data_IF_869728683865
#
_entry.id   IF_869728683865
#
_cell.length_a   1.000
_cell.length_b   1.000
_cell.length_c   1.000
_cell.angle_alpha   90.00
_cell.angle_beta   90.00
_cell.angle_gamma   90.00
#
_symmetry.space_group_name_H-M   'P 1'
#
loop_
_entity.id
_entity.type
_entity.pdbx_description
1 polymer ?
#
# COMPACT_ATOMS: atom_id res chain seq x y z
N UNK A 1 1.50 30.90 -8.22
CA UNK A 1 1.67 29.34 -8.15
C UNK A 1 1.34 28.78 -7.96
N UNK A 2 1.07 27.69 -9.38
CA UNK A 2 0.20 26.81 -9.37
C UNK A 2 0.29 25.53 -8.56
N UNK A 3 0.01 25.16 -7.14
CA UNK A 3 0.49 23.91 -6.38
C UNK A 3 0.54 22.83 -7.04
N UNK A 4 1.27 22.11 -6.99
CA UNK A 4 2.06 20.91 -7.53
C UNK A 4 1.15 20.29 -7.22
N UNK A 5 0.17 18.70 -7.17
CA UNK A 5 -0.80 17.57 -6.76
C UNK A 5 0.55 17.09 -5.74
N UNK A 6 0.25 16.81 -5.03
CA UNK A 6 1.12 15.71 -3.75
C UNK A 6 0.86 14.65 -4.70
N UNK A 7 2.00 13.97 -4.75
CA UNK A 7 2.15 12.12 -5.45
C UNK A 7 2.42 11.32 -4.06
N UNK A 8 0.89 10.15 -4.44
CA UNK A 8 0.53 9.42 -2.78
C UNK A 8 0.93 7.90 -3.35
N UNK A 9 1.65 7.13 -2.79
CA UNK A 9 1.74 6.14 -3.00
C UNK A 9 0.53 5.12 -2.52
N UNK A 10 0.04 4.36 -3.07
CA UNK A 10 -1.23 3.53 -2.24
C UNK A 10 -0.85 2.08 -2.56
N UNK A 11 -0.88 1.09 -1.22
CA UNK A 11 -1.08 -0.10 -0.98
C UNK A 11 -2.21 -0.54 0.03
N UNK A 12 -1.93 -1.90 0.09
CA UNK A 12 -2.72 -2.83 1.00
C UNK A 12 -2.06 -4.14 1.23
N UNK A 13 -2.76 -5.08 2.71
CA UNK A 13 -2.66 -6.70 2.95
C UNK A 13 -3.12 -7.10 2.08
N UNK A 14 -4.84 -7.28 1.67
CA UNK A 14 -6.04 -7.41 0.96
C UNK A 14 -5.28 -7.81 -0.33
N UNK A 15 -4.60 -6.96 -0.79
CA UNK A 15 -4.72 -7.30 -2.29
C UNK A 15 -5.08 -6.22 -3.32
N UNK A 16 -4.50 -6.61 -4.79
CA UNK A 16 -4.67 -5.43 -5.79
C UNK A 16 -5.94 -4.93 -6.12
N UNK A 17 -6.87 -6.56 -5.82
CA UNK A 17 -8.48 -6.40 -6.23
C UNK A 17 -9.00 -6.63 -5.27
N UNK A 18 -8.59 -5.94 -3.98
CA UNK A 18 -9.70 -5.81 -2.94
C UNK A 18 -10.14 -4.80 -3.16
N UNK A 19 -11.60 -4.80 -2.48
CA UNK A 19 -12.52 -3.34 -2.65
C UNK A 19 -12.19 -2.48 -1.48
N UNK A 20 -11.50 -2.26 -0.31
CA UNK A 20 -11.06 -0.95 0.04
C UNK A 20 -9.66 -0.73 -0.29
N UNK A 21 -9.09 -1.23 -0.90
CA UNK A 21 -8.30 -0.77 -1.83
C UNK A 21 -8.96 0.39 -2.77
N UNK A 22 -9.51 -0.16 -3.37
CA UNK A 22 -10.39 0.51 -4.47
C UNK A 22 -10.94 1.47 -4.23
N UNK A 23 -12.01 1.49 -2.77
CA UNK A 23 -12.35 2.17 -1.94
C UNK A 23 -11.43 3.52 -1.67
N UNK A 24 -10.32 3.38 -1.05
CA UNK A 24 -9.05 3.98 -0.80
C UNK A 24 -8.90 5.41 -2.04
N UNK A 25 -8.62 4.52 -3.14
CA UNK A 25 -8.45 5.18 -4.51
C UNK A 25 -9.33 5.72 -4.98
N UNK A 26 -10.40 5.85 -4.69
CA UNK A 26 -11.98 6.81 -5.19
C UNK A 26 -11.48 7.80 -4.17
N UNK A 27 -11.33 7.46 -3.05
CA UNK A 27 -11.62 8.63 -1.89
C UNK A 27 -10.25 9.93 -2.16
N UNK A 28 -9.10 9.48 -3.00
CA UNK A 28 -8.12 10.19 -3.49
C UNK A 28 -8.13 10.66 -4.13
N UNK A 29 -8.91 10.21 -5.38
CA UNK A 29 -9.03 10.56 -6.70
C UNK A 29 -9.20 12.23 -6.72
N UNK A 30 -8.54 12.93 -7.49
CA UNK A 30 -9.01 14.51 -7.72
C UNK A 30 -7.84 15.53 -6.75
N UNK A 31 -7.41 14.73 -5.45
CA UNK A 31 -6.46 15.37 -4.51
C UNK A 31 -5.56 15.16 -4.72
N UNK A 32 -4.70 14.06 -5.14
CA UNK A 32 -3.36 13.93 -5.78
C UNK A 32 -2.87 13.16 -6.95
N UNK A 33 -1.59 13.24 -6.90
CA UNK A 33 -1.23 11.90 -7.80
C UNK A 33 -1.07 10.71 -7.29
N UNK A 34 -2.06 9.81 -7.89
CA UNK A 34 -1.81 8.30 -7.04
C UNK A 34 -0.82 7.44 -7.88
N UNK A 35 -0.20 6.44 -7.34
CA UNK A 35 0.24 5.34 -7.87
C UNK A 35 0.03 4.18 -6.87
N UNK A 36 0.03 3.32 -7.43
CA UNK A 36 -0.95 1.83 -6.89
C UNK A 36 0.12 0.72 -7.05
N UNK A 37 0.41 0.15 -5.83
CA UNK A 37 1.66 -1.15 -6.09
C UNK A 37 0.70 -1.87 -4.65
N UNK A 38 0.30 -3.32 -5.11
CA UNK A 38 -0.14 -3.39 -3.89
C UNK A 38 -0.14 -5.41 -4.63
N UNK A 39 0.22 -6.08 -3.49
CA UNK A 39 0.32 -7.25 -3.33
C UNK A 39 -0.66 -8.08 -4.88
N UNK A 40 -0.19 -9.17 -5.30
CA UNK A 40 -1.22 -9.68 -6.13
C UNK A 40 -2.19 -10.30 -5.53
N UNK A 41 -2.06 -11.00 -4.21
CA UNK A 41 -2.54 -11.96 -3.30
C UNK A 41 -3.17 -11.52 -2.07
N UNK A 42 -3.91 -11.71 -1.45
CA UNK A 42 -3.68 -11.34 -0.06
C UNK A 42 -2.82 -11.60 0.81
N UNK A 43 -1.87 -10.90 1.42
CA UNK A 43 -1.17 -11.30 2.46
C UNK A 43 -1.43 -10.73 4.32
N UNK A 44 -2.74 -10.73 4.86
CA UNK A 44 -3.14 -10.86 5.46
C UNK A 44 -2.26 -11.66 7.25
N UNK A 45 -1.59 -10.90 8.10
CA UNK A 45 -0.48 -11.41 9.03
C UNK A 45 0.85 -11.24 8.46
N UNK A 46 0.93 -10.35 7.58
CA UNK A 46 2.80 -10.93 7.03
C UNK A 46 3.31 -9.83 7.52
N UNK A 47 3.18 -9.17 8.45
CA UNK A 47 4.10 -7.95 8.99
C UNK A 47 4.36 -7.26 8.31
N UNK A 48 5.67 -6.55 8.57
CA UNK A 48 6.59 -6.47 7.63
C UNK A 48 7.50 -7.30 7.15
N UNK A 49 7.15 -8.51 6.65
CA UNK A 49 8.17 -9.35 6.13
C UNK A 49 8.59 -9.45 4.70
N UNK A 50 10.28 -9.81 4.18
CA UNK A 50 10.28 -9.10 2.65
C UNK A 50 10.47 -10.69 2.19
N UNK A 51 10.58 -10.20 0.90
CA UNK A 51 10.65 -11.82 0.03
C UNK A 51 12.05 -11.74 -0.49
N UNK A 52 12.53 -12.93 0.49
CA UNK A 52 14.78 -12.79 -0.17
C UNK A 52 15.24 -13.58 -1.10
N UNK A 53 14.12 -15.04 -0.96
CA UNK A 53 14.30 -16.31 -1.51
C UNK A 53 14.23 -16.58 -3.11
N UNK A 54 13.32 -15.40 -3.44
CA UNK A 54 12.52 -15.57 -4.62
C UNK A 54 12.57 -14.36 -5.19
N UNK A 55 12.09 -14.53 -6.81
CA UNK A 55 12.42 -13.20 -7.56
C UNK A 55 11.04 -12.57 -7.25
N UNK A 56 11.03 -11.30 -7.23
CA UNK A 56 9.84 -10.60 -7.20
C UNK A 56 9.15 -10.12 -8.25
N UNK A 57 7.61 -10.25 -9.23
CA UNK A 57 7.73 -9.96 -9.88
C UNK A 57 6.31 -8.85 -9.92
N UNK A 58 6.48 -7.81 -10.77
CA UNK A 58 5.57 -6.88 -10.98
C UNK A 58 4.99 -6.26 -12.16
N UNK A 59 3.57 -6.74 -11.94
CA UNK A 59 2.45 -7.05 -13.26
C UNK A 59 2.09 -5.78 -13.70
N UNK A 60 2.16 -5.41 -14.68
CA UNK A 60 1.42 -3.44 -14.97
C UNK A 60 0.01 -3.93 -15.00
N UNK A 61 -0.74 -3.10 -14.60
CA UNK A 61 -1.99 -3.18 -14.11
C UNK A 61 -2.58 -2.02 -15.11
N UNK A 62 -1.90 -0.81 -15.16
CA UNK A 62 -2.45 0.39 -15.84
C UNK A 62 -1.06 1.66 -15.57
N UNK A 63 -1.61 2.75 -16.38
CA UNK A 63 -0.82 3.99 -15.88
C UNK A 63 -0.70 3.81 -14.10
N UNK A 64 0.56 3.92 -13.79
CA UNK A 64 0.89 3.81 -12.09
C UNK A 64 0.57 3.19 -11.75
N UNK A 65 0.16 1.49 -12.28
CA UNK A 65 -0.69 0.82 -11.26
C UNK A 65 0.13 -0.91 -11.34
N UNK A 66 0.79 -1.09 -10.20
CA UNK A 66 1.00 -2.39 -10.55
C UNK A 66 0.82 -3.69 -9.85
N UNK A 67 0.37 -4.89 -9.96
CA UNK A 67 0.12 -5.87 -8.65
C UNK A 67 1.86 -6.61 -8.70
N UNK A 68 2.04 -7.24 -7.36
CA UNK A 68 3.23 -7.34 -7.13
C UNK A 68 3.51 -9.12 -6.31
N UNK A 69 3.75 -9.76 -6.94
CA UNK A 69 4.09 -11.21 -6.16
C UNK A 69 5.11 -11.09 -5.19
N UNK A 70 4.49 -10.56 -3.85
CA UNK A 70 5.28 -10.62 -2.68
C UNK A 70 4.70 -9.63 -1.68
N UNK A 71 4.69 -9.27 -0.86
CA UNK A 71 4.44 -8.51 0.74
C UNK A 71 4.47 -7.02 0.39
N UNK A 72 3.13 -6.79 1.36
CA UNK A 72 2.83 -5.18 1.32
C UNK A 72 4.24 -3.94 1.61
N UNK A 73 5.40 -4.99 2.05
CA UNK A 73 6.67 -4.23 2.47
C UNK A 73 7.21 -4.22 1.24
N UNK A 74 7.53 -5.30 0.14
CA UNK A 74 8.27 -5.77 -0.94
C UNK A 74 7.83 -4.36 -1.95
N UNK A 75 6.00 -4.61 -1.69
CA UNK A 75 5.54 -3.51 -3.04
C UNK A 75 5.71 -2.35 -2.44
N UNK A 76 6.08 -1.39 -1.08
CA UNK A 76 6.68 0.02 -1.20
C UNK A 76 8.26 -0.24 -1.90
N UNK A 77 8.86 -1.18 -1.02
CA UNK A 77 10.50 -1.43 -1.76
C UNK A 77 10.40 -1.31 -3.17
N UNK A 78 9.69 -1.67 -4.20
CA UNK A 78 10.11 -1.79 -5.11
C UNK A 78 9.06 -0.57 -5.90
N UNK A 79 8.27 0.22 -5.48
CA UNK A 79 7.52 1.32 -5.74
C UNK A 79 8.73 2.18 -5.43
N UNK A 80 9.29 2.33 -4.55
CA UNK A 80 10.19 3.41 -4.64
C UNK A 80 11.80 3.01 -5.23
N UNK A 81 12.14 2.03 -5.27
CA UNK A 81 13.44 1.63 -6.00
C UNK A 81 13.47 1.41 -7.31
N UNK A 82 12.99 0.73 -8.31
CA UNK A 82 12.31 0.27 -9.27
C UNK A 82 10.61 0.93 -10.15
N UNK A 83 9.79 0.94 -10.10
CA UNK A 83 8.75 1.59 -10.60
C UNK A 83 8.62 3.03 -10.48
N UNK A 84 8.57 3.63 -9.17
CA UNK A 84 8.35 5.14 -9.05
C UNK A 84 9.62 6.43 -10.13
N UNK A 85 9.42 7.28 -10.87
CA UNK A 85 10.57 7.90 -11.08
C UNK A 85 11.09 9.13 -10.49
N UNK A 86 9.76 9.03 -9.49
CA UNK A 86 10.58 9.91 -8.09
C UNK A 86 9.79 9.35 -6.88
N UNK A 87 10.17 9.80 -5.94
CA UNK A 87 9.91 9.00 -4.44
C UNK A 87 8.44 9.87 -4.61
N UNK A 88 7.01 9.14 -3.69
CA UNK A 88 6.27 9.82 -3.59
C UNK A 88 6.51 10.86 -2.11
N UNK A 89 5.46 11.90 -2.21
CA UNK A 89 5.35 12.59 -1.28
C UNK A 89 4.51 11.85 0.18
N UNK A 90 3.91 10.77 0.24
CA UNK A 90 3.33 10.28 1.33
C UNK A 90 3.20 8.59 0.61
N UNK A 91 3.03 7.97 1.84
CA UNK A 91 2.31 6.53 1.60
C UNK A 91 1.38 6.20 2.15
N UNK A 92 0.53 5.60 1.88
CA UNK A 92 -0.96 5.61 2.22
C UNK A 92 -1.05 3.64 2.17
N UNK A 93 -1.08 3.18 3.10
CA UNK A 93 -1.58 1.69 3.22
C UNK A 93 -3.26 1.28 3.71
N UNK A 94 -3.98 0.49 2.85
CA UNK A 94 -5.31 0.11 3.54
C UNK A 94 -6.18 0.29 2.43
N UNK A 95 -7.74 0.24 2.77
CA UNK A 95 -8.37 0.27 3.82
C UNK A 95 -8.64 -1.21 3.91
N UNK A 96 -7.70 -1.82 5.69
CA UNK A 96 -7.67 -2.92 5.40
C UNK A 96 -9.23 -3.52 6.53
N UNK A 97 -9.92 -4.06 6.11
CA UNK A 97 -11.24 -4.83 6.72
C UNK A 97 -10.78 -5.39 7.87
N UNK A 98 -11.29 -4.75 9.35
CA UNK A 98 -10.85 -5.42 10.16
C UNK A 98 -10.10 -4.33 11.25
N UNK A 99 -9.69 -4.30 12.65
CA UNK A 99 -9.07 -3.85 13.28
C UNK A 99 -7.45 -4.00 13.31
N UNK A 100 -6.42 -3.47 13.12
CA UNK A 100 -5.14 -3.11 13.93
C UNK A 100 -5.14 -2.82 14.93
N UNK A 101 -5.73 -3.29 16.37
CA UNK A 101 -5.20 -2.61 17.41
C UNK A 101 -4.48 -3.42 18.41
N UNK A 102 -3.82 -2.68 19.20
CA UNK A 102 -3.01 -3.38 20.39
C UNK A 102 -1.61 -4.07 19.60
N UNK A 103 -1.66 -5.51 19.81
CA UNK A 103 -0.82 -6.39 19.41
C UNK A 103 -0.82 -6.42 17.95
N UNK A 104 -1.99 -6.22 17.70
CA UNK A 104 -2.16 -6.82 15.85
C UNK A 104 -1.46 -6.30 15.36
N UNK A 105 -0.89 -4.91 15.73
CA UNK A 105 -0.16 -3.78 14.79
C UNK A 105 1.19 -4.30 14.78
N UNK A 106 1.68 -5.31 15.35
CA UNK A 106 2.59 -6.35 14.79
C UNK A 106 3.05 -7.00 13.28
N UNK A 107 1.77 -8.23 13.26
CA UNK A 107 1.47 -8.72 12.66
C UNK A 107 1.08 -8.01 11.56
N UNK A 108 0.06 -6.99 11.86
CA UNK A 108 -0.52 -6.21 10.19
C UNK A 108 0.29 -6.08 9.03
N UNK A 109 0.03 -6.76 8.07
CA UNK A 109 0.86 -6.37 6.63
C UNK A 109 0.63 -4.87 6.32
N UNK A 110 -0.68 -4.70 6.62
CA UNK A 110 -1.12 -2.84 6.24
C UNK A 110 -0.60 -1.99 6.96
N UNK A 111 0.05 -2.45 8.22
CA UNK A 111 0.87 -1.43 9.20
C UNK A 111 2.36 -1.45 8.74
N UNK A 112 2.60 -3.22 8.80
CA UNK A 112 4.26 -3.09 7.68
C UNK A 112 4.47 -2.64 6.93
N UNK A 113 3.56 -2.26 5.85
CA UNK A 113 4.13 -1.31 4.50
C UNK A 113 3.78 0.10 4.79
N UNK A 114 3.33 0.72 6.01
CA UNK A 114 2.93 1.88 6.33
C UNK A 114 4.82 2.09 7.04
N UNK A 115 5.00 1.21 8.08
CA UNK A 115 6.11 1.35 8.47
C UNK A 115 7.99 1.04 7.41
N UNK A 116 7.26 0.41 6.40
CA UNK A 116 8.90 0.48 5.43
C UNK A 116 8.63 1.56 4.72
N UNK A 117 7.53 2.53 4.31
CA UNK A 117 8.04 3.29 3.85
C UNK A 117 8.37 4.77 5.28
N UNK A 118 7.98 4.61 6.33
CA UNK A 118 8.52 5.33 6.86
C UNK A 118 10.04 5.32 7.38
N UNK A 119 10.54 3.87 7.06
CA UNK A 119 12.35 3.48 7.22
C UNK A 119 12.80 4.16 6.23
N UNK A 120 11.92 4.27 4.43
CA UNK A 120 12.82 5.00 4.01
C UNK A 120 12.54 7.01 3.82
N UNK A 121 12.22 6.67 5.26
CA UNK A 121 11.96 8.42 5.60
C UNK A 121 10.92 8.97 4.67
N UNK A 122 9.31 8.46 4.52
CA UNK A 122 8.62 9.36 3.60
C UNK A 122 7.02 8.48 4.80
N UNK A 123 7.00 10.03 4.66
CA UNK A 123 5.63 9.92 5.53
C UNK A 123 4.51 9.23 5.11
N UNK A 124 3.99 8.33 6.23
CA UNK A 124 2.84 7.35 6.36
C UNK A 124 1.93 7.00 6.92
N UNK A 125 0.62 6.37 6.49
CA UNK A 125 -0.11 5.87 7.46
C UNK A 125 -0.95 4.95 7.15
N UNK A 126 -1.25 3.67 8.15
CA UNK A 126 -2.07 2.82 7.88
C UNK A 126 -3.44 3.11 7.76
N UNK A 127 -4.07 2.75 7.63
CA UNK A 127 -5.94 2.71 7.70
C UNK A 127 -6.51 1.35 7.55
N UNK A 128 -7.09 1.64 8.83
CA UNK A 128 -8.23 0.14 9.08
C UNK A 128 -9.51 0.26 9.45
N UNK A 129 -10.70 -0.17 8.89
CA UNK A 129 -11.71 0.26 9.65
C UNK A 129 -11.91 -0.99 10.76
N UNK A 130 -12.76 -0.82 11.90
CA UNK A 130 -12.65 -1.72 12.63
C UNK A 130 -14.32 -2.00 12.66
N UNK A 131 -14.70 -2.89 11.48
CA UNK A 131 -16.08 -3.15 10.86
C UNK A 131 -15.62 -5.05 10.47
N UNK A 132 -17.05 -5.22 11.10
CA UNK A 132 -17.12 -7.10 10.36
C UNK A 132 -17.45 -6.78 8.85
N UNK A 133 -18.29 -6.31 8.61
CA UNK A 133 -18.24 -5.56 6.95
C UNK A 133 -18.27 -4.38 6.48
N UNK A 134 -18.11 -4.17 5.21
CA UNK A 134 -17.54 -3.03 4.49
C UNK A 134 -18.81 -2.59 4.17
N UNK A 135 -19.00 -0.67 3.72
CA UNK A 135 -20.38 -0.45 2.90
C UNK A 135 -19.49 -0.21 1.68
N UNK A 136 -18.62 -0.50 1.00
CA UNK A 136 -17.98 -0.49 0.08
C UNK A 136 -18.00 -1.73 -1.05
#
# INVERSE_FOLDING_TARGET
MTTKKPHILVTNDDGYHAAGLKALVEALEGLATLSIVAPKREQSGAAQSLTLRTPIICHAMGERQWAVDGTPADCVIVALHKLLPEPPDMVISGINLGPNLGENVYYSGTVGAAREAALHHIPSCAISLAARKAPW
#
